data_IF_173274738934
#
_entry.id   IF_173274738934
#
_cell.length_a   1.000
_cell.length_b   1.000
_cell.length_c   1.000
_cell.angle_alpha   90.00
_cell.angle_beta   90.00
_cell.angle_gamma   90.00
#
_symmetry.space_group_name_H-M   'P 1'
#
loop_
_entity.id
_entity.type
_entity.pdbx_description
1 polymer ?
#
# COMPACT_ATOMS: atom_id res chain seq x y z
N UNK A 1 4.21 14.85 -17.70
CA UNK A 1 4.01 15.68 -19.01
C UNK A 1 3.37 16.65 -18.80
N UNK A 2 3.32 17.15 -20.31
CA UNK A 2 3.69 18.43 -20.64
C UNK A 2 2.29 18.83 -20.87
N UNK A 3 1.04 19.93 -21.03
CA UNK A 3 0.06 20.45 -21.11
C UNK A 3 -0.18 20.13 -22.85
N UNK A 4 0.54 20.68 -23.01
CA UNK A 4 0.89 20.39 -24.77
C UNK A 4 0.57 19.57 -25.59
N UNK A 5 0.81 18.65 -25.12
CA UNK A 5 0.97 17.35 -25.41
C UNK A 5 -0.87 16.75 -26.08
N UNK A 6 -1.45 17.44 -25.56
CA UNK A 6 -2.89 16.98 -25.36
C UNK A 6 -3.81 18.54 -25.99
N UNK A 7 -2.86 19.35 -26.55
CA UNK A 7 -3.49 19.98 -27.88
C UNK A 7 -4.38 19.90 -28.99
N UNK A 8 -5.56 20.71 -29.09
CA UNK A 8 -6.73 19.44 -30.42
C UNK A 8 -7.32 18.11 -30.21
N UNK A 9 -7.31 17.58 -29.01
CA UNK A 9 -7.60 16.29 -28.91
C UNK A 9 -9.55 16.68 -27.93
N UNK A 10 -10.34 16.09 -28.50
CA UNK A 10 -11.97 15.89 -28.31
C UNK A 10 -12.18 15.58 -27.15
N UNK A 11 -13.45 15.68 -26.59
CA UNK A 11 -14.10 14.89 -25.42
C UNK A 11 -14.71 14.18 -25.56
N UNK A 12 -14.11 13.17 -24.98
CA UNK A 12 -15.30 11.58 -24.84
C UNK A 12 -15.99 11.88 -23.62
N UNK A 13 -17.57 12.28 -23.69
CA UNK A 13 -18.82 11.86 -22.86
C UNK A 13 -19.86 10.49 -22.71
N UNK A 14 -19.92 9.78 -21.46
CA UNK A 14 -20.81 8.80 -21.44
C UNK A 14 -21.94 8.74 -20.82
N UNK A 15 -22.31 9.51 -20.91
CA UNK A 15 -23.65 9.57 -19.96
C UNK A 15 -24.83 8.72 -19.91
N UNK A 16 -25.15 7.86 -21.07
CA UNK A 16 -25.76 6.38 -20.99
C UNK A 16 -25.22 4.86 -20.84
N UNK A 17 -25.59 3.87 -21.75
CA UNK A 17 -25.10 3.08 -21.46
C UNK A 17 -24.51 2.69 -23.10
N UNK A 18 -23.04 2.41 -23.07
CA UNK A 18 -22.57 2.46 -24.53
C UNK A 18 -21.09 1.29 -25.15
N UNK A 19 -20.74 1.01 -26.04
CA UNK A 19 -19.66 1.32 -26.52
C UNK A 19 -18.83 2.04 -27.57
N UNK A 20 -17.38 2.03 -27.34
CA UNK A 20 -16.69 3.46 -27.47
C UNK A 20 -15.65 2.91 -27.78
N UNK A 21 -15.07 3.29 -28.67
CA UNK A 21 -13.36 2.86 -29.31
C UNK A 21 -12.47 3.74 -28.49
N UNK A 22 -11.31 3.13 -28.19
CA UNK A 22 -10.28 3.32 -27.62
C UNK A 22 -9.29 4.73 -28.86
N UNK A 23 -8.64 5.95 -27.88
CA UNK A 23 -8.24 6.97 -28.81
C UNK A 23 -7.55 7.70 -28.00
N UNK A 24 -7.39 8.99 -28.45
CA UNK A 24 -6.90 9.93 -28.00
C UNK A 24 -7.51 11.58 -27.59
N UNK A 25 -7.72 11.90 -26.60
CA UNK A 25 -8.91 12.47 -26.15
C UNK A 25 -8.31 13.41 -25.03
N UNK A 26 -8.80 14.53 -25.03
CA UNK A 26 -8.55 15.36 -23.86
C UNK A 26 -9.16 14.60 -22.76
N UNK A 27 -10.84 14.92 -22.32
CA UNK A 27 -11.00 14.02 -21.19
C UNK A 27 -11.91 13.34 -21.48
N UNK A 28 -12.07 12.23 -20.89
CA UNK A 28 -12.82 11.19 -21.08
C UNK A 28 -13.78 10.48 -19.41
N UNK A 29 -15.38 11.11 -19.98
CA UNK A 29 -15.70 11.27 -18.76
C UNK A 29 -17.27 10.57 -18.25
N UNK A 30 -17.85 9.64 -17.84
CA UNK A 30 -18.55 8.32 -17.73
C UNK A 30 -19.27 8.49 -16.92
N UNK A 31 -20.45 8.87 -16.84
CA UNK A 31 -21.72 9.13 -15.92
C UNK A 31 -22.48 7.95 -15.69
N UNK A 32 -22.35 7.07 -16.88
CA UNK A 32 -23.17 5.48 -17.09
C UNK A 32 -22.57 4.87 -16.91
N UNK A 33 -22.97 3.89 -18.31
CA UNK A 33 -22.14 2.50 -17.91
C UNK A 33 -20.99 2.73 -19.55
N UNK A 34 -20.10 2.67 -19.45
CA UNK A 34 -19.23 3.16 -20.57
C UNK A 34 -18.59 1.50 -20.62
N UNK A 35 -18.58 0.72 -22.23
CA UNK A 35 -17.15 -0.14 -22.11
C UNK A 35 -16.65 0.24 -23.68
N UNK A 36 -15.17 0.38 -23.02
CA UNK A 36 -13.89 1.36 -24.07
C UNK A 36 -13.10 0.21 -24.74
N UNK A 37 -13.42 -0.27 -26.20
CA UNK A 37 -12.62 -1.24 -26.51
C UNK A 37 -10.98 -0.37 -27.47
N UNK A 38 -9.91 -0.68 -26.70
CA UNK A 38 -8.63 0.17 -27.40
C UNK A 38 -8.34 0.71 -26.62
N UNK A 39 -6.79 1.00 -26.78
CA UNK A 39 -6.04 1.98 -25.41
C UNK A 39 -6.82 3.56 -25.66
N UNK A 40 -6.46 3.97 -24.46
CA UNK A 40 -6.52 5.36 -24.36
C UNK A 40 -5.56 6.24 -23.76
N UNK A 41 -5.54 7.56 -24.40
CA UNK A 41 -4.42 8.18 -24.06
C UNK A 41 -5.44 9.54 -23.75
N UNK A 42 -5.05 10.38 -22.78
CA UNK A 42 -6.05 11.21 -22.21
C UNK A 42 -5.54 12.08 -21.23
N UNK A 43 -5.92 13.51 -21.69
CA UNK A 43 -5.46 14.50 -19.85
C UNK A 43 -6.45 13.78 -18.66
N UNK A 44 -7.51 13.70 -19.35
CA UNK A 44 -8.79 13.41 -17.62
C UNK A 44 -9.40 12.08 -18.25
N UNK A 45 -8.97 11.08 -16.93
CA UNK A 45 -9.99 10.13 -17.20
C UNK A 45 -11.11 10.44 -16.10
N UNK A 46 -12.48 10.25 -16.15
CA UNK A 46 -13.70 10.54 -15.00
C UNK A 46 -14.60 9.67 -14.98
N UNK A 47 -14.22 8.40 -13.98
CA UNK A 47 -15.89 7.83 -14.06
C UNK A 47 -16.37 8.10 -12.68
N UNK A 48 -17.48 8.43 -12.88
CA UNK A 48 -18.27 8.43 -11.55
C UNK A 48 -19.40 7.37 -11.61
N UNK A 49 -19.59 6.12 -12.58
CA UNK A 49 -20.68 5.74 -12.95
C UNK A 49 -19.67 4.20 -13.19
N UNK A 50 -19.92 3.57 -13.94
CA UNK A 50 -19.41 1.94 -14.38
C UNK A 50 -18.46 2.01 -15.67
N UNK A 51 -17.14 1.92 -15.55
CA UNK A 51 -16.81 1.29 -17.00
C UNK A 51 -16.12 -0.02 -17.05
N UNK A 52 -15.43 -0.32 -18.10
CA UNK A 52 -15.08 -1.40 -17.97
C UNK A 52 -14.02 -0.72 -19.75
N UNK A 53 -12.34 -0.74 -19.74
CA UNK A 53 -11.62 -0.61 -20.70
C UNK A 53 -10.84 -1.48 -20.97
N UNK A 54 -11.39 -2.30 -22.16
CA UNK A 54 -10.37 -3.26 -22.64
C UNK A 54 -9.05 -2.88 -23.37
N UNK A 55 -8.02 -2.26 -22.99
CA UNK A 55 -6.41 -1.95 -23.56
C UNK A 55 -6.14 -1.11 -22.30
N UNK A 56 -5.19 -0.52 -22.70
CA UNK A 56 -3.93 0.08 -21.93
C UNK A 56 -4.48 2.27 -21.35
N UNK A 57 -4.28 2.57 -20.30
CA UNK A 57 -5.00 3.85 -20.24
C UNK A 57 -3.40 4.25 -19.66
N UNK A 58 -3.63 5.57 -20.50
CA UNK A 58 -2.26 6.42 -20.27
C UNK A 58 -3.15 7.80 -20.06
N UNK A 59 -3.04 8.41 -18.85
CA UNK A 59 -3.67 9.55 -19.17
C UNK A 59 -2.73 10.88 -17.75
N UNK A 60 -2.74 11.70 -17.24
CA UNK A 60 -2.62 12.56 -16.57
C UNK A 60 -3.41 12.60 -15.09
N UNK A 61 -4.60 12.94 -14.78
CA UNK A 61 -5.50 12.86 -14.36
C UNK A 61 -6.37 11.31 -13.99
N UNK A 62 -6.66 10.24 -13.65
CA UNK A 62 -7.04 9.07 -13.56
C UNK A 62 -8.07 9.54 -11.85
N UNK A 63 -9.63 9.53 -12.27
CA UNK A 63 -10.38 9.84 -10.94
C UNK A 63 -11.40 9.30 -11.17
N UNK A 64 -11.91 8.40 -10.24
CA UNK A 64 -13.02 7.61 -10.19
C UNK A 64 -13.91 7.81 -8.82
N UNK A 65 -15.17 7.55 -8.67
CA UNK A 65 -16.02 7.81 -7.65
C UNK A 65 -16.95 6.65 -8.11
N UNK A 66 -16.99 6.01 -8.70
CA UNK A 66 -17.94 4.40 -9.08
C UNK A 66 -17.01 3.57 -9.58
N UNK A 67 -17.36 2.28 -10.35
CA UNK A 67 -16.61 1.08 -10.37
C UNK A 67 -16.09 1.34 -12.00
N UNK A 68 -14.73 0.88 -11.92
CA UNK A 68 -13.87 0.80 -12.94
C UNK A 68 -13.17 -0.92 -13.11
N UNK A 69 -13.22 -1.78 -14.24
CA UNK A 69 -12.36 -2.24 -14.95
C UNK A 69 -11.57 -2.03 -15.99
N UNK A 70 -10.08 -2.21 -15.94
CA UNK A 70 -8.85 -2.21 -16.72
C UNK A 70 -8.40 -3.47 -17.42
N UNK A 71 -8.47 -3.87 -18.73
CA UNK A 71 -7.71 -4.86 -18.91
C UNK A 71 -6.59 -5.08 -19.56
N UNK A 72 -6.04 -3.75 -18.96
CA UNK A 72 -4.63 -3.54 -19.36
C UNK A 72 -4.12 -3.09 -18.11
N UNK A 73 -2.58 -1.76 -18.74
CA UNK A 73 -1.81 -1.25 -17.60
C UNK A 73 -2.18 0.31 -17.61
N UNK A 74 -2.41 0.81 -16.52
CA UNK A 74 -2.56 2.13 -16.43
C UNK A 74 -1.03 2.60 -15.96
N UNK A 75 -1.09 4.37 -16.97
CA UNK A 75 0.27 5.38 -16.53
C UNK A 75 -0.77 6.67 -16.32
N UNK A 76 -0.30 7.14 -14.90
CA UNK A 76 -1.13 7.99 -14.44
C UNK A 76 -0.26 9.44 -13.64
N UNK A 77 -0.33 10.39 -14.11
CA UNK A 77 0.70 11.34 -12.45
C UNK A 77 0.02 11.35 -11.63
N UNK A 78 -1.74 11.52 -11.46
CA UNK A 78 -2.07 11.54 -10.27
C UNK A 78 -3.86 10.49 -10.45
N UNK A 79 -3.22 9.64 -9.78
CA UNK A 79 -4.90 8.35 -9.71
C UNK A 79 -5.38 8.69 -8.81
N UNK A 80 -6.55 8.59 -8.24
CA UNK A 80 -7.76 8.78 -7.04
C UNK A 80 -8.97 7.74 -7.20
N UNK A 81 -9.19 6.84 -6.28
CA UNK A 81 -10.14 6.17 -6.44
C UNK A 81 -10.67 6.16 -4.89
N UNK A 82 -12.37 6.22 -5.22
CA UNK A 82 -13.17 6.63 -4.12
C UNK A 82 -14.10 5.56 -3.89
N UNK A 83 -14.57 4.67 -5.26
CA UNK A 83 -15.19 3.70 -5.34
C UNK A 83 -14.38 2.62 -5.45
N UNK A 84 -14.62 1.75 -6.45
CA UNK A 84 -14.27 0.42 -6.95
C UNK A 84 -13.07 0.43 -8.15
N UNK A 85 -12.08 0.35 -7.93
CA UNK A 85 -11.26 -0.35 -9.38
C UNK A 85 -10.74 -1.89 -9.32
N UNK A 86 -10.42 -2.25 -10.54
CA UNK A 86 -9.70 -3.41 -11.21
C UNK A 86 -9.29 -3.54 -12.09
N UNK A 87 -8.00 -3.35 -12.27
CA UNK A 87 -6.91 -3.45 -13.07
C UNK A 87 -6.09 -4.59 -13.09
N UNK A 88 -6.13 -5.45 -14.23
CA UNK A 88 -5.54 -6.87 -14.40
C UNK A 88 -3.80 -6.17 -14.58
N UNK A 89 -3.48 -5.25 -15.40
CA UNK A 89 -2.19 -5.07 -15.56
C UNK A 89 -1.18 -4.42 -14.76
N UNK A 90 0.06 -4.12 -14.24
CA UNK A 90 0.78 -2.86 -14.09
C UNK A 90 0.19 -1.85 -13.82
N UNK A 91 0.49 -0.70 -12.85
CA UNK A 91 0.13 0.58 -12.55
C UNK A 91 1.54 1.14 -12.51
N UNK A 92 1.95 2.70 -12.73
CA UNK A 92 2.95 3.35 -12.70
C UNK A 92 2.29 4.61 -12.56
N UNK A 93 2.05 5.44 -10.97
CA UNK A 93 1.87 7.18 -10.78
C UNK A 93 2.88 7.55 -10.25
N UNK A 94 2.89 9.32 -10.21
CA UNK A 94 3.34 9.86 -9.39
C UNK A 94 2.92 9.66 -8.09
N UNK A 95 1.50 10.25 -8.16
CA UNK A 95 0.47 9.89 -6.81
C UNK A 95 -0.59 9.10 -7.16
N UNK A 96 -0.79 8.50 -6.17
CA UNK A 96 -1.93 7.28 -6.11
C UNK A 96 -2.55 7.76 -4.56
N UNK A 97 -3.92 7.61 -4.62
CA UNK A 97 -4.84 7.80 -3.36
C UNK A 97 -6.13 6.74 -3.64
N UNK A 98 -5.92 5.53 -2.91
CA UNK A 98 -7.36 5.11 -2.69
C UNK A 98 -8.13 5.24 -1.25
N UNK A 99 -9.10 5.56 -1.68
CA UNK A 99 -10.25 5.83 -0.57
C UNK A 99 -10.89 4.56 -0.15
N UNK A 100 -11.50 4.11 -1.49
CA UNK A 100 -12.35 2.85 -1.60
C UNK A 100 -11.52 1.22 -2.13
N UNK A 101 -11.73 0.84 -2.79
CA UNK A 101 -11.36 -0.59 -3.00
C UNK A 101 -10.97 -0.82 -3.81
N UNK A 102 -9.28 -1.34 -4.27
CA UNK A 102 -8.40 -1.54 -5.43
C UNK A 102 -7.91 -3.09 -5.43
N UNK A 103 -8.11 -3.53 -6.54
CA UNK A 103 -7.41 -5.00 -7.01
C UNK A 103 -6.47 -4.10 -8.25
N UNK A 104 -5.31 -4.35 -8.20
CA UNK A 104 -4.43 -4.87 -9.04
C UNK A 104 -3.50 -5.90 -9.35
N UNK A 105 -3.65 -6.28 -10.48
CA UNK A 105 -3.09 -7.92 -10.81
C UNK A 105 -1.65 -8.02 -11.45
N UNK A 106 -0.80 -6.75 -11.81
CA UNK A 106 0.36 -6.86 -12.02
C UNK A 106 1.32 -6.48 -11.12
N UNK A 107 2.16 -5.16 -10.67
CA UNK A 107 3.08 -4.74 -10.49
C UNK A 107 2.55 -3.22 -9.96
N UNK A 108 2.65 -2.42 -9.18
CA UNK A 108 2.61 -0.84 -8.54
C UNK A 108 3.85 -0.05 -8.37
N UNK A 109 4.09 0.67 -8.89
CA UNK A 109 5.32 1.17 -9.34
C UNK A 109 4.26 2.87 -9.15
N UNK A 110 5.20 3.75 -7.24
CA UNK A 110 4.28 5.06 -7.10
C UNK A 110 5.38 5.86 -6.91
N UNK A 111 5.29 7.09 -6.74
CA UNK A 111 6.00 7.85 -6.24
C UNK A 111 5.37 7.93 -4.41
N UNK A 112 4.40 8.70 -4.36
CA UNK A 112 3.59 8.44 -3.18
C UNK A 112 2.33 8.04 -3.26
N UNK A 113 2.21 6.86 -2.55
CA UNK A 113 0.61 6.12 -1.84
C UNK A 113 0.06 6.31 -0.75
N UNK A 114 -1.35 6.09 -0.70
CA UNK A 114 -2.12 6.65 0.49
C UNK A 114 -2.90 5.98 0.10
N UNK A 115 -3.43 4.47 0.72
CA UNK A 115 -4.40 3.78 1.05
C UNK A 115 -4.99 4.02 2.02
N UNK A 116 -6.73 4.21 2.20
CA UNK A 116 -7.52 4.35 3.37
C UNK A 116 -8.32 3.48 3.59
N UNK A 117 -8.63 3.17 2.36
CA UNK A 117 -9.84 2.09 2.02
C UNK A 117 -9.17 0.26 2.31
N UNK A 118 -9.55 -0.38 1.20
CA UNK A 118 -8.50 -1.49 1.01
C UNK A 118 -7.77 -2.00 -0.16
N UNK A 119 -6.84 -2.70 -0.71
CA UNK A 119 -6.10 -2.43 -1.87
C UNK A 119 -5.22 -4.41 -1.45
N UNK A 120 -4.96 -4.64 -2.66
CA UNK A 120 -4.36 -5.58 -3.13
C UNK A 120 -3.61 -5.55 -4.41
N UNK A 121 -2.61 -5.61 -4.05
CA UNK A 121 -1.50 -5.66 -5.51
C UNK A 121 -1.21 -7.02 -5.78
N UNK A 122 -0.94 -8.06 -6.74
CA UNK A 122 -0.68 -9.27 -7.24
C UNK A 122 0.74 -9.10 -6.97
N UNK A 123 1.78 -8.19 -7.66
CA UNK A 123 2.99 -8.03 -7.75
C UNK A 123 3.56 -7.82 -6.60
N UNK A 124 4.63 -6.91 -6.91
CA UNK A 124 5.07 -5.93 -6.21
C UNK A 124 4.84 -4.61 -6.22
N UNK A 125 5.40 -4.26 -5.00
CA UNK A 125 4.66 -2.36 -4.57
C UNK A 125 6.37 -1.76 -4.38
N UNK A 126 6.78 -0.97 -5.38
CA UNK A 126 7.49 -0.09 -5.31
C UNK A 126 7.35 1.31 -4.69
N UNK A 127 7.86 2.29 -4.15
CA UNK A 127 7.38 3.68 -4.21
C UNK A 127 8.02 4.34 -2.70
N UNK A 128 8.56 5.68 -3.16
CA UNK A 128 9.22 6.43 -2.50
C UNK A 128 8.76 6.37 -0.67
N UNK A 129 7.31 7.15 -1.32
CA UNK A 129 6.88 7.02 0.20
C UNK A 129 4.93 6.58 0.53
N UNK A 130 5.11 5.43 1.33
CA UNK A 130 3.65 4.70 1.36
C UNK A 130 3.17 4.91 2.75
N UNK A 131 1.78 5.28 2.73
CA UNK A 131 1.10 5.21 3.56
C UNK A 131 -0.23 4.89 3.45
N UNK A 132 -0.04 3.47 4.75
CA UNK A 132 -1.39 2.30 4.50
C UNK A 132 -2.28 2.75 5.74
N UNK A 133 -3.14 3.26 5.95
CA UNK A 133 -4.55 3.65 7.26
C UNK A 133 -5.51 2.43 6.95
N UNK A 134 -5.90 1.70 5.79
CA UNK A 134 -6.52 0.77 5.69
C UNK A 134 -6.08 -0.56 5.59
N UNK A 135 -6.27 -1.31 5.12
CA UNK A 135 -5.57 -2.53 4.71
C UNK A 135 -5.19 -2.56 3.27
N UNK A 136 -4.17 -3.77 3.39
CA UNK A 136 -3.28 -3.52 2.04
C UNK A 136 -2.93 -5.65 1.68
N UNK A 137 -2.71 -6.03 0.74
CA UNK A 137 -2.09 -7.42 0.34
C UNK A 137 -1.32 -7.47 -0.96
N UNK A 138 0.23 -7.49 -0.31
CA UNK A 138 1.02 -7.25 -1.62
C UNK A 138 1.81 -8.84 -1.93
N UNK A 139 1.41 -9.69 -2.63
CA UNK A 139 1.75 -10.62 -3.44
C UNK A 139 3.41 -11.16 -3.30
N UNK A 140 3.92 -9.89 -3.27
CA UNK A 140 5.68 -10.47 -3.79
C UNK A 140 6.26 -9.12 -2.37
N UNK A 141 7.26 -8.73 -2.94
CA UNK A 141 7.90 -7.69 -2.51
C UNK A 141 7.13 -6.27 -2.05
N UNK A 142 8.00 -5.50 -1.13
CA UNK A 142 7.19 -4.14 -1.03
C UNK A 142 8.61 -3.27 -0.69
N UNK A 143 9.05 -2.41 -1.58
CA UNK A 143 10.19 -1.64 -1.39
C UNK A 143 9.57 -0.18 -1.32
N UNK A 144 10.57 0.49 -0.40
CA UNK A 144 9.99 2.14 -0.11
C UNK A 144 11.45 2.93 0.42
N UNK A 145 11.58 4.59 0.53
CA UNK A 145 12.17 5.02 1.09
C UNK A 145 11.57 5.04 2.08
N UNK A 146 10.16 5.52 2.69
CA UNK A 146 9.42 5.53 3.65
C UNK A 146 8.11 4.39 3.39
N UNK A 147 7.88 3.85 4.82
CA UNK A 147 6.92 2.91 4.50
C UNK A 147 6.40 3.34 5.50
N UNK A 148 4.77 4.01 6.04
CA UNK A 148 3.61 4.00 7.48
C UNK A 148 2.80 3.18 7.27
N UNK A 149 2.50 2.35 7.93
CA UNK A 149 1.02 1.65 8.34
C UNK A 149 0.51 2.00 10.02
N UNK A 150 -0.77 2.46 9.75
CA UNK A 150 -2.00 2.70 10.58
C UNK A 150 -3.08 1.94 10.41
N UNK A 151 -2.57 0.77 10.70
CA UNK A 151 -3.64 -0.80 9.72
C UNK A 151 -3.24 -1.78 9.66
N UNK A 152 -3.84 -3.03 9.00
CA UNK A 152 -3.03 -4.04 8.88
C UNK A 152 -2.62 -3.95 7.10
N UNK A 153 -1.28 -5.21 6.90
CA UNK A 153 -1.05 -5.64 6.08
C UNK A 153 -0.64 -7.03 5.90
N UNK A 154 -0.73 -7.38 4.78
CA UNK A 154 0.01 -8.97 4.42
C UNK A 154 0.86 -9.05 2.99
N UNK A 155 2.31 -9.00 3.67
CA UNK A 155 3.21 -9.10 2.34
C UNK A 155 4.19 -10.21 2.11
N UNK A 156 3.82 -10.81 0.86
CA UNK A 156 3.99 -12.27 0.65
C UNK A 156 5.80 -12.59 0.77
N UNK A 157 6.80 -11.75 0.91
CA UNK A 157 7.89 -11.84 0.92
C UNK A 157 8.64 -11.02 1.90
N UNK A 158 9.15 -9.48 1.24
CA UNK A 158 9.74 -8.69 2.81
C UNK A 158 8.97 -7.40 2.45
N UNK A 159 9.24 -6.54 3.40
CA UNK A 159 9.15 -5.45 3.58
C UNK A 159 10.45 -4.96 3.11
N UNK A 160 11.28 -3.74 2.24
CA UNK A 160 12.61 -3.05 2.86
C UNK A 160 12.18 -1.17 2.60
N UNK A 161 12.60 -0.74 3.61
CA UNK A 161 12.66 0.88 3.27
C UNK A 161 13.68 1.31 4.28
N UNK A 162 13.84 2.33 4.06
CA UNK A 162 14.93 3.43 5.03
C UNK A 162 13.87 3.45 6.45
N UNK A 163 13.07 3.98 6.57
CA UNK A 163 12.12 4.37 7.23
C UNK A 163 11.05 3.51 7.29
N UNK A 164 10.29 2.82 8.08
CA UNK A 164 9.62 1.85 8.84
C UNK A 164 8.85 2.50 10.04
N UNK A 165 7.59 2.93 10.17
CA UNK A 165 6.19 3.27 11.28
C UNK A 165 5.72 2.28 11.20
N UNK A 166 5.28 1.56 11.87
CA UNK A 166 4.40 0.34 11.88
C UNK A 166 3.02 0.99 13.29
N UNK A 167 2.29 1.00 13.11
CA UNK A 167 1.03 1.11 13.98
C UNK A 167 -0.03 -0.12 13.66
N UNK A 168 -0.22 -1.48 14.08
CA UNK A 168 -0.91 -2.85 13.92
C UNK A 168 -2.22 -1.83 14.71
N UNK A 169 -2.66 -2.10 12.78
CA UNK A 169 -4.73 -1.64 13.45
C UNK A 169 -5.26 -3.16 13.48
N UNK A 170 -4.49 -4.20 13.02
CA UNK A 170 -5.09 -5.36 12.81
C UNK A 170 -3.53 -6.13 12.91
N UNK A 171 -3.87 -7.39 12.12
CA UNK A 171 -2.46 -8.14 11.96
C UNK A 171 -1.74 -7.48 10.86
N UNK A 172 -0.62 -7.31 10.88
CA UNK A 172 0.77 -7.27 10.24
C UNK A 172 1.38 -8.32 9.84
N UNK A 173 1.74 -8.67 8.61
CA UNK A 173 2.27 -9.87 8.39
C UNK A 173 3.35 -9.63 7.68
N UNK A 174 4.68 -10.09 7.59
CA UNK A 174 5.83 -10.45 5.96
C UNK A 174 6.64 -11.34 6.86
N UNK A 175 7.67 -12.08 5.62
CA UNK A 175 8.48 -13.00 6.02
C UNK A 175 10.01 -12.21 6.48
N UNK A 176 10.26 -11.17 5.85
CA UNK A 176 10.96 -9.93 6.42
C UNK A 176 11.05 -8.64 6.20
N UNK A 177 11.59 -8.24 7.01
CA UNK A 177 11.57 -6.75 6.99
C UNK A 177 13.12 -5.97 7.49
N UNK A 178 13.10 -5.54 6.43
CA UNK A 178 14.61 -4.75 6.56
C UNK A 178 14.52 -3.33 6.44
N UNK A 179 15.27 -2.78 6.93
CA UNK A 179 15.22 -1.05 7.52
C UNK A 179 16.53 -0.95 8.27
N UNK A 180 16.95 1.06 7.61
CA UNK A 180 17.68 1.52 8.62
C UNK A 180 17.14 1.84 10.32
N UNK A 181 15.69 2.77 10.20
CA UNK A 181 15.04 2.84 11.03
C UNK A 181 14.22 1.68 11.40
N UNK A 182 13.73 1.10 12.18
CA UNK A 182 12.21 0.32 12.05
C UNK A 182 11.52 0.61 13.44
N UNK A 183 10.55 1.21 13.33
CA UNK A 183 10.04 1.76 14.59
C UNK A 183 8.24 0.99 14.71
N UNK A 184 7.87 -0.33 15.72
CA UNK A 184 6.91 -0.90 15.84
C UNK A 184 6.17 -0.48 17.16
N UNK A 185 4.94 0.79 17.11
CA UNK A 185 4.95 1.33 18.25
C UNK A 185 3.10 0.77 18.20
N UNK A 186 2.72 0.21 19.41
CA UNK A 186 0.73 0.74 19.92
C UNK A 186 0.82 1.62 19.96
N UNK A 187 -0.73 2.35 19.76
CA UNK A 187 -1.34 3.52 19.49
C UNK A 187 -1.50 3.42 21.82
N UNK A 188 -0.37 4.96 22.15
CA UNK A 188 -0.78 5.36 23.72
C UNK A 188 -1.81 5.71 23.99
N UNK A 189 -2.24 6.17 22.92
CA UNK A 189 -3.49 7.15 23.47
C UNK A 189 -4.78 6.52 23.04
N UNK A 190 -5.33 5.53 23.42
CA UNK A 190 -6.62 4.90 23.05
C UNK A 190 -7.30 4.83 24.75
N UNK A 191 -8.46 5.51 24.41
CA UNK A 191 -9.40 5.33 25.76
C UNK A 191 -9.25 3.36 26.58
N UNK A 192 -9.04 3.39 27.53
CA UNK A 192 -9.51 1.81 28.44
C UNK A 192 -9.95 0.80 27.46
N UNK A 193 -11.05 1.35 27.24
CA UNK A 193 -12.10 0.26 26.19
C UNK A 193 -11.70 0.03 25.22
N UNK A 194 -10.92 1.04 24.24
CA UNK A 194 -10.75 0.48 22.91
C UNK A 194 -9.23 -0.32 23.02
N UNK A 195 -8.27 -0.09 23.59
CA UNK A 195 -7.58 -1.15 24.30
C UNK A 195 -7.87 -2.20 24.19
N UNK A 196 -8.90 -2.51 25.91
CA UNK A 196 -9.27 -3.96 25.83
C UNK A 196 -9.83 -4.42 24.78
N UNK A 197 -10.72 -3.83 23.66
CA UNK A 197 -11.36 -4.84 22.14
C UNK A 197 -10.21 -5.38 21.58
N UNK A 198 -8.98 -4.13 21.56
CA UNK A 198 -7.90 -4.57 20.85
C UNK A 198 -7.14 -5.97 21.59
N UNK A 199 -6.82 -6.32 22.45
CA UNK A 199 -6.61 -6.67 23.31
C UNK A 199 -6.80 -7.98 23.48
N UNK A 200 -8.71 -8.09 23.30
CA UNK A 200 -9.52 -8.99 23.41
C UNK A 200 -9.64 -9.79 22.65
N UNK A 201 -9.37 -9.42 21.21
CA UNK A 201 -9.28 -9.20 19.61
C UNK A 201 -7.77 -10.52 19.23
N UNK A 202 -7.04 -10.16 20.11
CA UNK A 202 -5.42 -10.43 19.75
C UNK A 202 -4.79 -9.97 18.46
N UNK A 203 -5.54 -9.17 17.38
CA UNK A 203 -5.22 -9.25 15.96
C UNK A 203 -4.25 -8.27 15.77
N UNK A 204 -3.84 -7.31 16.73
CA UNK A 204 -3.18 -6.33 16.81
C UNK A 204 -1.83 -6.28 16.83
N UNK A 205 -1.37 -6.88 15.81
CA UNK A 205 0.20 -7.13 16.23
C UNK A 205 1.02 -7.07 14.84
N UNK A 206 2.33 -7.25 14.98
CA UNK A 206 3.41 -7.23 13.47
C UNK A 206 3.73 -9.08 14.27
N UNK A 207 3.67 -9.90 12.55
CA UNK A 207 4.52 -11.36 12.75
C UNK A 207 5.12 -11.11 11.47
N UNK A 208 6.76 -11.67 11.58
CA UNK A 208 7.36 -11.83 10.42
C UNK A 208 8.51 -13.12 10.96
N UNK A 209 9.04 -13.39 10.15
CA UNK A 209 10.32 -14.47 10.34
C UNK A 209 11.73 -13.54 10.63
N UNK A 210 12.19 -12.41 10.32
CA UNK A 210 13.16 -11.85 10.27
C UNK A 210 13.08 -10.70 9.76
N UNK A 211 13.62 -9.57 11.41
CA UNK A 211 14.26 -8.08 11.25
C UNK A 211 15.12 -7.66 10.95
N UNK A 212 15.75 -7.13 10.34
CA UNK A 212 16.99 -6.85 10.30
C UNK A 212 17.34 -5.02 10.37
N UNK A 213 17.67 -4.39 10.98
CA UNK A 213 18.22 -2.91 10.33
C UNK A 213 19.34 -2.06 11.53
N UNK A 214 19.66 -1.04 12.03
CA UNK A 214 20.61 -0.61 12.31
C UNK A 214 19.68 -0.27 13.75
N UNK A 215 18.26 0.87 13.84
CA UNK A 215 17.69 1.15 14.87
C UNK A 215 16.36 0.57 14.73
N UNK A 216 16.35 -0.45 15.71
CA UNK A 216 15.04 -1.30 16.03
C UNK A 216 14.41 -0.81 17.03
N UNK A 217 12.99 -0.24 17.04
CA UNK A 217 12.13 -0.23 18.65
C UNK A 217 11.13 -1.33 17.96
N UNK A 218 10.70 -2.52 18.71
CA UNK A 218 9.22 -3.18 18.79
C UNK A 218 8.70 -3.41 19.52
N UNK A 219 7.00 -2.95 19.52
CA UNK A 219 6.30 -3.75 20.67
C UNK A 219 4.98 -4.55 19.67
N UNK A 220 4.38 -4.98 20.86
CA UNK A 220 3.42 -6.53 19.68
C UNK A 220 4.12 -6.96 18.68
N UNK A 221 5.33 -7.63 18.60
CA UNK A 221 5.67 -8.09 17.73
C UNK A 221 6.07 -9.85 17.79
N UNK A 222 5.69 -10.47 16.89
CA UNK A 222 6.08 -11.51 17.11
C UNK A 222 7.01 -12.07 15.81
N UNK A 223 8.42 -12.90 16.37
CA UNK A 223 9.50 -12.62 15.58
C UNK A 223 10.63 -13.97 15.87
N UNK A 224 10.93 -14.85 14.78
CA UNK A 224 11.87 -15.65 14.92
C UNK A 224 13.21 -15.14 15.54
N UNK A 225 13.78 -13.87 14.30
CA UNK A 225 15.11 -13.43 14.56
C UNK A 225 14.61 -12.03 14.58
N UNK A 226 15.35 -11.08 15.64
CA UNK A 226 15.44 -9.82 15.21
C UNK A 226 17.59 -9.24 15.01
N UNK A 227 17.82 -8.98 14.36
CA UNK A 227 19.46 -8.35 14.22
C UNK A 227 19.90 -6.42 13.93
N UNK A 228 20.29 -6.24 15.04
CA UNK A 228 20.62 -4.94 14.26
C UNK A 228 21.50 -4.28 15.59
N UNK A 229 21.83 -3.28 15.36
CA UNK A 229 23.06 -2.08 16.07
C UNK A 229 22.45 -1.73 16.97
N UNK A 230 21.32 -1.21 17.31
CA UNK A 230 20.45 -0.60 18.75
C UNK A 230 19.42 -1.21 18.56
N UNK A 231 18.67 -1.86 19.44
CA UNK A 231 17.54 -2.84 19.61
C UNK A 231 16.72 -2.40 20.90
N UNK A 232 15.56 -2.07 20.88
CA UNK A 232 14.39 -2.22 22.09
C UNK A 232 13.43 -2.70 21.81
N UNK A 233 13.56 -4.00 22.84
CA UNK A 233 12.37 -5.32 22.24
C UNK A 233 11.57 -4.73 23.85
N UNK A 234 10.04 -4.11 23.44
CA UNK A 234 8.92 -3.60 24.08
C UNK A 234 8.16 -4.75 24.28
N UNK A 235 6.61 -3.88 25.17
CA UNK A 235 5.55 -4.72 25.64
C UNK A 235 5.02 -5.89 24.41
N UNK A 236 4.72 -7.04 24.72
CA UNK A 236 4.40 -7.55 24.23
C UNK A 236 4.34 -8.04 23.17
N UNK A 237 6.17 -8.64 23.07
CA UNK A 237 7.37 -8.93 21.62
C UNK A 237 6.84 -10.61 22.41
N UNK A 238 6.84 -11.23 21.55
CA UNK A 238 7.50 -12.71 21.54
C UNK A 238 8.78 -12.67 20.84
N UNK A 239 10.00 -12.87 20.86
CA UNK A 239 11.51 -12.57 20.00
C UNK A 239 11.74 -14.21 20.38
N UNK A 240 12.34 -15.25 19.25
CA UNK A 240 12.93 -16.13 19.13
C UNK A 240 14.50 -15.95 19.79
N UNK A 241 14.93 -15.26 18.71
CA UNK A 241 16.68 -14.41 19.12
C UNK A 241 16.63 -13.21 18.92
N UNK A 242 17.84 -12.41 19.43
CA UNK A 242 18.06 -11.42 19.29
C UNK A 242 19.18 -11.16 19.21
N UNK A 243 20.05 -11.03 17.88
CA UNK A 243 21.50 -10.52 17.73
C UNK A 243 21.76 -8.77 17.51
N UNK A 244 22.63 -8.82 18.58
CA UNK A 244 22.77 -6.97 18.40
C UNK A 244 24.44 -7.30 18.71
N UNK A 245 24.84 -5.80 17.96
CA UNK A 245 26.50 -5.46 17.81
C UNK A 245 26.59 -4.36 18.83
N UNK A 246 25.53 -3.38 19.23
CA UNK A 246 25.88 -2.07 19.61
C UNK A 246 25.25 -2.48 21.08
N UNK A 247 24.01 -2.31 21.54
CA UNK A 247 23.34 -1.74 23.06
C UNK A 247 21.80 -3.10 22.50
N UNK A 248 21.14 -3.16 23.31
CA UNK A 248 19.97 -4.06 23.68
C UNK A 248 19.28 -3.36 24.81
N UNK A 249 17.65 -2.83 24.62
CA UNK A 249 17.32 -2.51 25.74
C UNK A 249 16.12 -3.75 25.80
N UNK A 250 15.60 -4.27 27.17
CA UNK A 250 14.66 -5.30 26.69
C UNK A 250 13.60 -4.79 28.00
N UNK A 251 11.98 -4.25 27.60
CA UNK A 251 11.17 -3.55 28.47
C UNK A 251 10.10 -4.86 29.52
N UNK A 252 9.83 -4.59 30.30
CA UNK A 252 8.98 -5.28 31.45
C UNK A 252 7.74 -5.41 30.10
N UNK A 253 7.12 -6.79 30.14
CA UNK A 253 6.42 -7.59 29.53
C UNK A 253 6.67 -7.71 27.74
N UNK A 254 8.19 -7.90 27.68
CA UNK A 254 8.83 -8.56 26.65
C UNK A 254 8.96 -10.11 27.17
N UNK A 255 9.05 -10.82 25.97
CA UNK A 255 9.62 -12.49 25.69
C UNK A 255 10.88 -12.79 24.64
N UNK A 256 11.88 -12.64 25.41
CA UNK A 256 13.21 -13.27 24.09
C UNK A 256 14.03 -13.85 24.67
N UNK A 257 14.14 -15.28 23.84
CA UNK A 257 14.84 -16.62 24.37
C UNK A 257 15.97 -16.34 24.52
N UNK A 258 16.47 -16.21 23.49
CA UNK A 258 17.89 -16.26 23.34
C UNK A 258 18.17 -14.46 22.82
N UNK A 259 19.47 -14.21 23.83
CA UNK A 259 20.34 -12.90 22.88
C UNK A 259 21.66 -13.07 23.28
N UNK A 260 22.03 -12.79 21.78
CA UNK A 260 23.55 -13.10 21.36
C UNK A 260 23.91 -11.68 20.69
N UNK A 261 25.24 -11.33 21.46
CA UNK A 261 26.31 -10.08 20.98
C UNK A 261 27.05 -10.74 19.38
N UNK A 262 27.07 -9.93 18.84
CA UNK A 262 27.91 -10.28 17.62
C UNK A 262 28.98 -9.21 17.05
#
# INVERSE_FOLDING_TARGET
MERSYYSDRSDLKISGSGKFGGGKFNSVKISGAGEIHGDLDCVDFKCSGSSNVVGDVLCQEFKISGDTSIKGNVKSSVFSVSGASSINGNITSDEMKISGDSKIGGDLSVGQLKISGDSKVGGNLKGDNIKIFGGVRIGGNCEAEQFTCYGAFNIGEMLNAEKIEINPGGECRTNEIGGKEIEVRLRSKDSFLMSFIRFASGKSRLICDSIEGDNIYLEATKANIVRGKHITIGERCEIDTVEYSEDITILDGAIVKNQIKI
#
